data_IF_080671485115
#
_entry.id   IF_080671485115
#
_cell.length_a   1.000
_cell.length_b   1.000
_cell.length_c   1.000
_cell.angle_alpha   90.00
_cell.angle_beta   90.00
_cell.angle_gamma   90.00
#
_symmetry.space_group_name_H-M   'P 1'
#
loop_
_entity.id
_entity.type
_entity.pdbx_description
1 polymer ?
#
# COMPACT_ATOMS: atom_id res chain seq x y z
N UNK A 1 -24.37 6.94 -7.57
CA UNK A 1 -23.24 6.70 -6.61
C UNK A 1 -22.43 5.59 -7.22
N UNK A 2 -21.38 5.14 -6.72
CA UNK A 2 -20.33 3.94 -7.39
C UNK A 2 -21.14 2.50 -6.38
N UNK A 3 -21.75 2.08 -7.43
CA UNK A 3 -22.24 0.69 -7.25
C UNK A 3 -20.77 -0.61 -7.24
N UNK A 4 -19.89 -0.47 -8.17
CA UNK A 4 -18.55 -1.25 -8.03
C UNK A 4 -17.37 -0.66 -8.68
N UNK A 5 -16.18 -0.94 -7.42
CA UNK A 5 -15.00 -0.43 -7.65
C UNK A 5 -14.35 -1.34 -8.31
N UNK A 6 -12.96 -0.85 -9.10
CA UNK A 6 -11.69 -1.99 -9.89
C UNK A 6 -10.95 -1.24 -8.98
N UNK A 7 -10.37 -2.45 -8.15
CA UNK A 7 -9.04 -2.26 -7.40
C UNK A 7 -7.87 -3.06 -8.47
N UNK A 8 -6.60 -1.94 -9.08
CA UNK A 8 -5.62 -2.76 -9.48
C UNK A 8 -5.02 -3.43 -8.85
N UNK A 9 -3.99 -4.44 -8.73
CA UNK A 9 -2.72 -4.61 -8.11
C UNK A 9 -1.84 -5.06 -9.13
N UNK A 10 -0.53 -5.24 -8.52
CA UNK A 10 0.54 -6.08 -9.25
C UNK A 10 1.28 -7.11 -8.47
N UNK A 11 0.24 -7.37 -7.36
CA UNK A 11 1.65 -7.99 -6.92
C UNK A 11 2.16 -7.97 -5.30
N UNK A 12 2.76 -6.33 -5.42
CA UNK A 12 3.11 -5.87 -4.54
C UNK A 12 2.48 -5.55 -3.23
N UNK A 13 3.05 -5.31 -2.40
CA UNK A 13 2.36 -4.98 -1.00
C UNK A 13 1.80 -3.01 -1.32
N UNK A 14 0.11 -3.59 -1.45
CA UNK A 14 -0.55 -1.89 -1.84
C UNK A 14 -1.53 -1.49 -1.33
N UNK A 15 -0.88 -1.97 0.16
CA UNK A 15 -2.40 -1.76 1.63
C UNK A 15 -2.81 -0.07 1.61
N UNK A 16 -1.71 1.00 0.94
CA UNK A 16 -2.77 2.03 0.92
C UNK A 16 -3.87 2.36 -0.48
N UNK A 17 -3.43 1.64 -1.54
CA UNK A 17 -4.60 1.21 -2.31
C UNK A 17 -6.07 0.72 -2.15
N UNK A 18 -5.88 -0.46 -1.56
CA UNK A 18 -7.08 -1.13 -1.07
C UNK A 18 -7.68 -0.13 -0.07
N UNK A 19 -6.69 0.37 1.43
CA UNK A 19 -7.23 1.17 2.08
C UNK A 19 -8.27 2.15 1.66
N UNK A 20 -7.64 2.86 0.06
CA UNK A 20 -8.53 3.92 -0.19
C UNK A 20 -9.56 3.90 -0.86
N UNK A 21 -9.61 2.48 -1.63
CA UNK A 21 -10.79 2.04 -2.29
C UNK A 21 -12.15 1.26 -1.28
N UNK A 22 -11.83 0.88 -0.55
CA UNK A 22 -12.38 0.38 0.80
C UNK A 22 -13.19 1.37 1.35
N UNK A 23 -12.75 2.48 1.83
CA UNK A 23 -13.04 3.10 2.28
C UNK A 23 -14.15 4.61 0.99
N UNK A 24 -14.17 3.86 0.05
CA UNK A 24 -14.96 4.59 -1.13
C UNK A 24 -15.86 3.70 -1.27
N UNK A 25 -15.99 2.49 -0.86
CA UNK A 25 -17.03 1.49 -1.11
C UNK A 25 -17.74 1.11 0.01
N UNK A 26 -17.21 1.40 1.07
CA UNK A 26 -17.74 1.45 2.57
C UNK A 26 -19.06 2.82 2.39
N UNK A 27 -18.47 3.72 1.89
CA UNK A 27 -19.58 5.30 1.72
C UNK A 27 -20.38 4.87 0.50
N UNK A 28 -20.34 4.22 -0.24
CA UNK A 28 -21.04 3.87 -1.30
C UNK A 28 -22.05 2.67 -1.01
N UNK A 29 -21.64 1.75 -0.33
CA UNK A 29 -22.29 0.20 -0.21
C UNK A 29 -21.94 -0.38 -1.55
N UNK A 30 -20.80 -0.38 -2.05
CA UNK A 30 -20.49 -0.68 -3.30
C UNK A 30 -19.50 -2.27 -2.92
N UNK A 31 -19.46 -2.95 -4.14
CA UNK A 31 -18.84 -4.02 -4.39
C UNK A 31 -17.64 -3.34 -5.17
N UNK A 32 -16.54 -4.17 -4.19
CA UNK A 32 -15.10 -3.99 -4.90
C UNK A 32 -14.41 -5.23 -5.35
N UNK A 33 -14.32 -4.97 -6.67
CA UNK A 33 -13.54 -6.00 -7.54
C UNK A 33 -11.83 -5.69 -7.14
N UNK A 34 -10.93 -6.97 -6.93
CA UNK A 34 -9.91 -7.12 -6.74
C UNK A 34 -8.80 -7.82 -8.19
N UNK A 35 -8.42 -6.92 -9.20
CA UNK A 35 -7.73 -7.59 -10.35
C UNK A 35 -6.23 -7.83 -10.55
N UNK A 36 -5.57 -8.62 -10.23
CA UNK A 36 -4.06 -8.36 -10.64
C UNK A 36 -4.27 -9.10 -12.59
N UNK A 37 -3.35 -8.26 -13.27
CA UNK A 37 -2.76 -8.73 -14.89
C UNK A 37 -1.81 -9.68 -14.77
N UNK A 38 -1.63 -11.02 -15.23
CA UNK A 38 -0.30 -11.44 -16.31
C UNK A 38 -0.12 -11.22 -17.30
N UNK A 39 1.31 -9.73 -17.15
CA UNK A 39 1.49 -9.87 -18.21
C UNK A 39 2.37 -10.09 -19.48
N UNK A 40 1.53 -10.55 -20.75
CA UNK A 40 1.85 -11.33 -21.31
C UNK A 40 3.44 -10.63 -22.45
N UNK A 41 3.11 -9.07 -22.36
CA UNK A 41 4.56 -8.59 -22.56
C UNK A 41 6.11 -8.83 -22.43
N UNK A 42 5.58 -8.73 -20.82
CA UNK A 42 6.68 -9.25 -20.06
C UNK A 42 7.18 -10.66 -20.15
N UNK A 43 5.96 -11.38 -20.14
CA UNK A 43 6.28 -13.15 -20.73
C UNK A 43 7.48 -13.40 -21.45
N UNK A 44 7.23 -12.73 -22.95
CA UNK A 44 7.89 -12.38 -24.18
C UNK A 44 9.25 -12.43 -23.57
N UNK A 45 9.63 -11.90 -23.03
CA UNK A 45 11.26 -11.64 -22.88
C UNK A 45 12.15 -12.82 -22.25
N UNK A 46 11.23 -13.87 -21.86
CA UNK A 46 11.98 -15.36 -21.67
C UNK A 46 12.25 -15.88 -22.80
N UNK A 47 13.47 -16.93 -22.60
CA UNK A 47 14.37 -16.93 -23.90
C UNK A 47 13.91 -18.52 -24.05
N UNK A 48 13.13 -19.52 -23.14
CA UNK A 48 12.56 -20.28 -23.64
C UNK A 48 11.30 -20.65 -23.29
N UNK A 49 10.25 -21.33 -23.86
CA UNK A 49 8.69 -21.82 -23.72
C UNK A 49 8.72 -22.43 -22.18
N UNK A 50 9.25 -23.03 -21.82
CA UNK A 50 9.55 -23.29 -20.33
C UNK A 50 9.43 -22.57 -19.37
N UNK A 51 10.94 -21.38 -19.61
CA UNK A 51 10.69 -20.23 -18.68
C UNK A 51 9.55 -19.22 -18.77
N UNK A 52 8.95 -19.31 -19.79
CA UNK A 52 7.12 -18.51 -20.44
C UNK A 52 6.71 -19.28 -19.30
N UNK A 53 6.59 -20.60 -19.33
CA UNK A 53 5.14 -20.88 -18.08
C UNK A 53 5.86 -20.80 -16.98
N UNK A 54 6.59 -21.05 -16.44
CA UNK A 54 7.15 -21.05 -15.06
C UNK A 54 7.17 -19.30 -14.85
N UNK A 55 7.28 -18.58 -15.59
CA UNK A 55 7.39 -16.85 -14.89
C UNK A 55 5.72 -16.91 -15.42
N UNK A 56 5.11 -17.41 -16.07
CA UNK A 56 3.49 -17.04 -15.79
C UNK A 56 2.84 -17.65 -14.69
N UNK A 57 3.08 -18.67 -14.42
CA UNK A 57 2.38 -19.63 -13.29
C UNK A 57 2.82 -18.78 -11.91
N UNK A 58 4.21 -18.58 -12.12
CA UNK A 58 4.96 -17.38 -10.77
C UNK A 58 3.68 -16.15 -10.10
N UNK A 59 3.75 -14.75 -11.94
CA UNK A 59 2.65 -14.18 -11.73
C UNK A 59 1.45 -14.54 -11.19
N UNK A 60 0.82 -15.05 -11.40
CA UNK A 60 -0.55 -16.11 -11.79
C UNK A 60 -0.96 -16.04 -9.86
N UNK A 61 0.24 -17.12 -9.52
CA UNK A 61 0.50 -17.62 -8.03
C UNK A 61 0.51 -16.27 -7.11
N UNK A 62 1.31 -14.96 -7.24
CA UNK A 62 1.19 -13.83 -6.86
C UNK A 62 0.03 -12.88 -6.54
N UNK A 63 -0.55 -13.28 -7.91
CA UNK A 63 -1.27 -12.09 -8.06
C UNK A 63 -2.99 -12.34 -7.51
N UNK A 64 -2.97 -13.89 -7.01
CA UNK A 64 -3.80 -14.46 -6.55
C UNK A 64 -3.86 -14.41 -5.47
N UNK A 65 -3.40 -14.55 -4.56
CA UNK A 65 -2.23 -14.04 -3.45
C UNK A 65 -2.88 -12.47 -2.78
N UNK A 66 -2.46 -11.66 -4.22
CA UNK A 66 -2.46 -10.45 -4.07
C UNK A 66 -3.79 -9.80 -3.57
N UNK A 67 -4.40 -10.17 -4.41
CA UNK A 67 -6.53 -10.30 -4.50
C UNK A 67 -6.51 -10.49 -3.76
N UNK A 68 -6.76 -11.90 -3.03
CA UNK A 68 -7.31 -12.83 -1.74
C UNK A 68 -6.69 -11.59 -0.72
N UNK A 69 -5.66 -11.11 -0.59
CA UNK A 69 -5.64 -10.14 0.32
C UNK A 69 -6.29 -8.80 0.67
N UNK A 70 -6.65 -8.61 -0.65
CA UNK A 70 -7.69 -7.30 -0.58
C UNK A 70 -9.26 -7.73 -0.57
N UNK A 71 -9.26 -8.97 -0.85
CA UNK A 71 -10.80 -9.55 -0.71
C UNK A 71 -10.79 -9.79 1.14
N UNK A 72 -9.81 -10.43 1.69
CA UNK A 72 -9.82 -10.28 2.93
C UNK A 72 -10.25 -9.00 3.79
N UNK A 73 -9.09 -7.88 3.31
CA UNK A 73 -9.01 -6.44 4.13
C UNK A 73 -10.56 -5.99 3.96
N UNK A 74 -11.13 -6.67 2.42
CA UNK A 74 -12.97 -6.04 2.23
C UNK A 74 -14.15 -6.88 3.26
N UNK A 75 -13.57 -8.16 3.73
CA UNK A 75 -14.64 -9.17 4.29
C UNK A 75 -14.36 -8.12 5.89
N UNK A 76 -12.91 -8.47 6.03
CA UNK A 76 -12.96 -7.50 7.94
C UNK A 76 -13.72 -6.15 7.76
N UNK A 77 -14.33 -5.18 6.97
CA UNK A 77 -14.55 -3.96 7.03
C UNK A 77 -16.83 -4.36 6.42
N UNK A 78 -16.80 -5.14 6.23
CA UNK A 78 -18.39 -5.71 5.94
C UNK A 78 -18.42 -5.21 4.18
N UNK A 79 -17.69 -5.53 3.23
CA UNK A 79 -17.25 -4.61 1.55
C UNK A 79 -17.36 -6.38 1.09
N UNK A 80 -18.24 -6.52 0.37
CA UNK A 80 -18.71 -7.24 -1.00
C UNK A 80 -16.75 -7.64 -2.03
N UNK A 81 -16.28 -8.63 -2.18
CA UNK A 81 -15.38 -8.16 -2.63
C UNK A 81 -15.44 -9.98 -3.79
N UNK A 82 -15.08 -9.65 -5.17
CA UNK A 82 -14.69 -10.20 -6.20
C UNK A 82 -13.32 -10.23 -6.63
N UNK A 83 -13.14 -11.66 -6.71
CA UNK A 83 -11.09 -11.49 -6.76
C UNK A 83 -11.37 -11.64 -8.58
N UNK A 84 -10.31 -11.50 -9.22
CA UNK A 84 -9.96 -11.66 -10.55
C UNK A 84 -8.39 -11.55 -11.17
N UNK A 85 -8.28 -12.26 -11.82
CA UNK A 85 -6.49 -12.79 -12.66
C UNK A 85 -6.99 -12.86 -13.93
N UNK A 86 -6.70 -11.65 -14.80
CA UNK A 86 -6.48 -12.03 -16.43
C UNK A 86 -5.24 -11.95 -17.23
N UNK A 87 -4.99 -11.59 -18.59
CA UNK A 87 -3.74 -11.91 -19.34
C UNK A 87 -3.41 -11.22 -20.42
N UNK A 88 -2.81 -10.49 -20.41
CA UNK A 88 -2.92 -9.55 -21.61
C UNK A 88 -1.37 -8.13 -21.28
N UNK A 89 -2.14 -7.12 -22.20
CA UNK A 89 -1.46 -5.76 -21.96
C UNK A 89 -1.94 -5.09 -20.66
N UNK A 90 -1.30 -5.14 -19.72
CA UNK A 90 -1.76 -4.48 -18.47
C UNK A 90 -2.94 -3.27 -18.27
N UNK A 91 -2.48 -2.38 -18.81
CA UNK A 91 -3.34 -1.20 -19.40
C UNK A 91 -4.56 -1.23 -20.05
N UNK A 92 -4.21 -2.06 -21.05
CA UNK A 92 -5.75 -2.49 -22.09
C UNK A 92 -6.68 -3.32 -21.47
N UNK A 93 -6.17 -4.66 -20.65
CA UNK A 93 -6.54 -5.87 -20.06
C UNK A 93 -7.26 -4.75 -18.56
N UNK A 94 -6.69 -4.07 -18.09
CA UNK A 94 -8.05 -3.43 -17.16
C UNK A 94 -9.10 -2.53 -17.40
N UNK A 95 -8.60 -2.00 -19.06
CA UNK A 95 -10.00 -1.08 -19.44
C UNK A 95 -10.67 -2.34 -19.57
N UNK A 96 -10.54 -2.87 -20.32
CA UNK A 96 -11.42 -4.07 -20.98
C UNK A 96 -12.45 -4.74 -20.06
N UNK A 97 -11.32 -4.90 -19.11
CA UNK A 97 -12.31 -5.90 -17.61
C UNK A 97 -13.44 -4.51 -16.78
N UNK A 98 -12.74 -3.48 -16.54
CA UNK A 98 -13.57 -2.42 -16.54
C UNK A 98 -14.75 -2.27 -16.98
N UNK A 99 -14.97 -1.92 -18.36
CA UNK A 99 -16.09 -1.76 -19.61
C UNK A 99 -16.89 -3.20 -19.16
N UNK A 100 -16.67 -4.70 -19.57
CA UNK A 100 -16.81 -6.16 -18.80
C UNK A 100 -17.28 -6.18 -17.99
N UNK A 101 -17.21 -5.38 -16.60
CA UNK A 101 -18.24 -5.55 -15.65
C UNK A 101 -18.75 -4.80 -14.75
N UNK A 102 -18.77 -3.64 -15.94
CA UNK A 102 -19.62 -2.27 -15.28
C UNK A 102 -19.27 -1.73 -14.12
N UNK A 103 -17.86 -1.70 -14.33
CA UNK A 103 -17.00 -0.73 -13.03
C UNK A 103 -16.88 0.45 -13.29
N UNK A 104 -17.19 1.28 -12.37
CA UNK A 104 -17.90 2.62 -12.31
C UNK A 104 -16.99 3.71 -11.74
N UNK A 105 -16.11 3.00 -11.34
CA UNK A 105 -14.26 3.55 -10.84
C UNK A 105 -13.19 2.87 -10.22
N UNK A 106 -12.05 2.73 -11.49
CA UNK A 106 -10.62 2.28 -10.91
C UNK A 106 -9.65 2.93 -9.72
N UNK A 107 -9.26 2.09 -8.87
CA UNK A 107 -8.61 2.90 -7.76
C UNK A 107 -6.97 2.14 -8.24
N UNK A 108 -6.47 2.74 -8.46
CA UNK A 108 -4.66 2.23 -8.52
C UNK A 108 -3.91 2.59 -8.02
N UNK A 109 -2.51 2.33 -7.59
CA UNK A 109 -1.19 3.15 -7.42
C UNK A 109 -0.69 3.78 -8.93
N UNK A 110 0.02 5.13 -8.07
CA UNK A 110 0.81 5.48 -8.93
C UNK A 110 1.93 4.67 -9.28
N UNK A 111 2.65 3.22 -7.94
CA UNK A 111 3.95 3.43 -8.56
C UNK A 111 3.69 1.93 -8.55
N UNK A 112 4.58 0.40 -8.48
CA UNK A 112 4.22 -0.74 -8.87
C UNK A 112 5.38 -1.52 -8.20
N UNK A 113 5.37 -2.74 -9.00
CA UNK A 113 6.72 -3.24 -8.27
C UNK A 113 7.88 -2.88 -8.75
N UNK A 114 8.20 -2.35 -9.93
CA UNK A 114 9.44 -1.79 -10.21
C UNK A 114 10.11 -0.47 -9.76
N UNK A 115 9.87 -0.31 -8.36
CA UNK A 115 10.36 0.79 -7.87
C UNK A 115 11.36 2.08 -8.75
N UNK A 116 10.49 3.24 -9.15
CA UNK A 116 11.18 4.10 -9.95
C UNK A 116 10.64 5.12 -9.50
N UNK A 117 11.44 6.32 -9.22
CA UNK A 117 11.34 7.74 -8.39
C UNK A 117 10.43 8.49 -8.25
N UNK A 118 10.33 9.37 -7.34
CA UNK A 118 9.32 9.44 -6.38
C UNK A 118 7.77 10.99 -7.20
N UNK A 119 8.33 10.93 -9.11
CA UNK A 119 7.28 11.65 -9.88
C UNK A 119 6.90 11.04 -11.08
N UNK A 120 7.13 9.94 -11.35
CA UNK A 120 6.51 9.58 -12.04
C UNK A 120 5.51 8.82 -12.32
N UNK A 121 4.37 9.01 -12.84
CA UNK A 121 3.38 7.70 -13.03
C UNK A 121 3.60 6.56 -13.96
N UNK A 122 3.65 5.78 -13.83
CA UNK A 122 4.34 4.40 -14.28
C UNK A 122 3.35 4.74 -15.69
N UNK A 123 3.65 3.85 -17.02
CA UNK A 123 3.30 3.55 -18.01
C UNK A 123 1.75 2.90 -17.78
N UNK A 124 1.66 2.04 -17.38
CA UNK A 124 0.14 1.23 -16.95
C UNK A 124 -0.74 2.15 -16.32
N UNK A 125 -0.55 3.07 -15.14
CA UNK A 125 -1.64 3.83 -15.01
C UNK A 125 -1.87 4.75 -15.51
N UNK A 126 -0.86 5.42 -16.51
CA UNK A 126 -0.73 6.53 -17.14
C UNK A 126 -1.88 6.49 -18.22
N UNK A 127 -1.47 4.67 -18.93
CA UNK A 127 -2.39 4.34 -20.22
C UNK A 127 -3.87 4.17 -19.87
N UNK A 128 -3.96 3.88 -18.40
CA UNK A 128 -5.18 3.53 -17.84
C UNK A 128 -5.44 5.16 -17.40
N UNK A 129 -5.11 5.72 -17.13
CA UNK A 129 -5.95 6.90 -16.72
C UNK A 129 -6.24 7.71 -18.14
N UNK A 130 -5.37 7.55 -18.96
CA UNK A 130 -5.81 8.43 -20.19
C UNK A 130 -6.37 7.28 -21.45
N UNK A 131 -7.31 6.16 -21.17
CA UNK A 131 -7.96 5.52 -21.99
C UNK A 131 -9.66 5.12 -21.34
N UNK A 132 -9.52 5.25 -19.77
CA UNK A 132 -10.28 4.63 -18.80
C UNK A 132 -11.87 5.61 -19.29
N UNK A 133 -12.84 5.23 -19.58
CA UNK A 133 -13.93 5.58 -19.69
C UNK A 133 -14.49 5.79 -18.41
N UNK A 134 -14.22 5.54 -17.77
CA UNK A 134 -14.69 5.98 -16.12
C UNK A 134 -13.89 6.24 -15.16
N UNK A 135 -13.74 7.40 -14.14
CA UNK A 135 -13.43 7.70 -13.00
C UNK A 135 -11.85 7.10 -12.80
N UNK A 136 -10.56 7.49 -12.67
CA UNK A 136 -9.19 6.86 -11.63
C UNK A 136 -9.32 7.87 -10.79
N UNK A 137 -9.00 6.28 -9.44
CA UNK A 137 -8.66 7.77 -8.10
C UNK A 137 -6.90 6.78 -8.40
N UNK A 138 -5.77 7.37 -8.71
CA UNK A 138 -4.78 7.02 -8.47
C UNK A 138 -4.46 7.64 -6.91
N UNK A 139 -3.33 6.58 -6.13
CA UNK A 139 -2.91 6.11 -5.09
C UNK A 139 -1.65 6.74 -4.70
N UNK A 140 -1.16 7.89 -4.65
CA UNK A 140 0.56 7.65 -4.54
C UNK A 140 1.27 6.96 -3.24
N UNK A 141 1.37 5.71 -3.95
CA UNK A 141 2.21 4.80 -2.95
C UNK A 141 3.75 5.71 -2.35
N UNK A 142 4.33 6.31 -2.80
CA UNK A 142 5.24 7.16 -1.96
C UNK A 142 4.88 7.89 -0.85
N UNK A 143 3.76 7.94 -0.59
CA UNK A 143 3.01 9.49 0.35
C UNK A 143 2.44 7.53 1.78
N UNK A 144 3.41 6.68 2.48
CA UNK A 144 2.81 6.71 3.76
C UNK A 144 4.71 5.99 4.28
N UNK A 145 5.17 6.33 5.53
CA UNK A 145 5.13 7.54 6.13
C UNK A 145 6.38 8.45 5.48
N UNK A 146 6.87 10.24 5.51
CA UNK A 146 8.00 10.89 5.66
C UNK A 146 8.78 10.83 6.19
N UNK A 147 10.24 10.30 5.18
CA UNK A 147 11.60 9.92 5.91
C UNK A 147 11.30 11.02 7.28
N UNK A 148 12.07 10.39 8.47
CA UNK A 148 11.90 11.06 9.66
C UNK A 148 13.70 12.17 9.45
N UNK A 149 13.28 13.22 8.94
CA UNK A 149 14.83 13.81 8.40
C UNK A 149 15.36 14.95 9.21
N UNK A 150 14.89 14.70 10.25
CA UNK A 150 14.67 16.07 11.34
C UNK A 150 13.41 15.23 13.08
N UNK A 151 14.41 16.16 14.06
CA UNK A 151 14.28 15.97 15.51
C UNK A 151 12.45 16.05 15.83
N UNK A 152 11.89 17.04 15.38
CA UNK A 152 10.34 17.58 15.43
C UNK A 152 9.96 16.35 15.01
N UNK A 153 9.81 15.84 13.69
CA UNK A 153 9.15 14.62 12.93
C UNK A 153 9.17 13.52 13.66
N UNK A 154 10.82 13.27 14.47
CA UNK A 154 10.81 11.78 15.19
C UNK A 154 10.37 12.10 16.46
N UNK A 155 10.27 13.50 17.29
CA UNK A 155 9.40 13.21 18.46
C UNK A 155 8.10 13.11 18.09
N UNK A 156 7.43 13.51 17.09
CA UNK A 156 5.88 13.38 16.49
C UNK A 156 5.57 12.35 16.88
N UNK A 157 6.20 11.58 15.68
CA UNK A 157 6.47 10.07 15.59
C UNK A 157 6.23 8.77 16.88
N UNK A 158 7.37 9.23 17.71
CA UNK A 158 7.76 8.80 18.92
C UNK A 158 6.35 9.24 19.99
N UNK A 159 5.42 10.23 19.74
CA UNK A 159 4.34 10.48 20.69
C UNK A 159 3.08 9.87 20.16
N UNK A 160 3.25 9.40 19.26
CA UNK A 160 2.25 8.94 18.13
C UNK A 160 2.63 7.25 18.91
N UNK A 161 3.44 6.97 18.52
CA UNK A 161 4.07 5.28 18.74
C UNK A 161 3.07 5.00 20.00
N UNK A 162 3.94 5.72 21.43
CA UNK A 162 3.72 5.44 22.47
C UNK A 162 1.89 5.46 22.88
N UNK A 163 1.58 7.11 22.29
CA UNK A 163 0.01 6.80 22.75
C UNK A 163 -1.00 5.15 21.60
N UNK A 164 -0.69 5.08 21.02
CA UNK A 164 -0.82 3.74 20.23
C UNK A 164 -0.60 2.40 21.24
N UNK A 165 0.08 2.88 22.17
CA UNK A 165 0.66 1.30 22.74
C UNK A 165 -0.39 1.68 24.22
N UNK A 166 -0.54 2.98 24.90
CA UNK A 166 -1.58 3.41 25.76
C UNK A 166 -1.26 4.43 26.70
N UNK A 167 0.04 4.63 25.97
CA UNK A 167 0.87 5.02 27.10
C UNK A 167 0.69 6.99 26.67
N UNK A 168 0.41 8.16 27.55
CA UNK A 168 0.85 9.11 27.47
C UNK A 168 1.85 10.18 27.74
N UNK A 169 2.77 10.45 26.91
CA UNK A 169 3.99 11.46 27.17
C UNK A 169 3.82 12.28 28.26
N UNK A 170 4.68 12.20 29.28
CA UNK A 170 4.73 13.44 30.41
C UNK A 170 5.79 14.47 30.14
N UNK A 171 6.37 15.02 29.55
CA UNK A 171 7.51 16.00 28.92
C UNK A 171 8.06 15.32 27.75
N UNK A 172 8.71 16.75 27.40
CA UNK A 172 9.19 16.71 26.21
C UNK A 172 10.23 15.87 26.09
N UNK A 173 10.18 14.74 25.31
CA UNK A 173 11.94 13.98 25.02
C UNK A 173 12.65 14.22 25.01
N UNK A 174 13.99 13.73 25.86
CA UNK A 174 15.07 14.18 25.06
C UNK A 174 14.95 14.28 23.60
N UNK A 175 16.70 15.04 23.60
CA UNK A 175 16.51 15.54 21.92
C UNK A 175 17.09 14.36 21.57
N UNK A 176 15.96 13.85 20.16
CA UNK A 176 15.89 12.30 19.52
C UNK A 176 17.77 12.67 19.06
N UNK A 177 18.17 11.26 18.67
CA UNK A 177 19.54 11.79 18.45
C UNK A 177 19.62 10.17 17.23
N UNK A 178 20.46 11.09 16.15
CA UNK A 178 19.96 10.15 14.65
C UNK A 178 21.40 8.86 14.74
N UNK A 179 21.23 7.86 15.09
CA UNK A 179 22.16 7.01 14.58
C UNK A 179 21.93 5.67 13.30
N UNK A 180 23.14 6.41 12.14
CA UNK A 180 22.78 5.89 10.93
C UNK A 180 21.43 5.87 10.05
N UNK A 181 20.85 4.81 10.13
CA UNK A 181 19.26 4.95 9.79
C UNK A 181 17.94 4.89 10.73
N UNK A 182 18.23 5.04 12.27
CA UNK A 182 17.55 4.80 13.01
C UNK A 182 17.58 6.06 13.89
N UNK A 183 16.44 6.87 14.12
CA UNK A 183 16.49 7.84 15.26
C UNK A 183 15.63 7.15 16.34
N UNK A 184 16.59 7.38 17.55
CA UNK A 184 16.14 7.08 19.07
C UNK A 184 15.44 8.71 19.52
N UNK A 185 14.37 8.44 20.09
CA UNK A 185 13.75 9.26 20.85
C UNK A 185 13.63 8.77 22.15
N UNK A 186 13.40 9.10 23.07
CA UNK A 186 14.06 8.66 25.11
C UNK A 186 12.63 9.67 25.04
N UNK A 187 11.52 9.00 25.85
CA UNK A 187 10.31 9.77 26.40
C UNK A 187 10.45 8.88 27.82
N UNK A 188 9.57 9.69 28.41
CA UNK A 188 8.86 9.80 29.87
C UNK A 188 7.21 9.57 29.66
N UNK A 189 6.98 8.45 30.32
CA UNK A 189 5.37 8.63 30.18
C UNK A 189 4.78 9.46 31.18
N UNK A 190 3.55 9.65 31.68
CA UNK A 190 2.72 10.00 32.57
C UNK A 190 2.58 8.88 33.61
N UNK A 191 2.50 7.79 33.96
CA UNK A 191 3.05 6.63 34.37
C UNK A 191 4.04 6.71 35.65
N UNK A 192 5.25 7.27 34.89
CA UNK A 192 6.35 7.71 35.00
C UNK A 192 7.42 6.38 34.59
N UNK A 193 7.02 5.44 33.53
CA UNK A 193 7.88 4.35 32.66
C UNK A 193 8.68 5.29 31.79
N UNK A 194 9.92 5.03 31.45
CA UNK A 194 10.59 5.09 30.65
C UNK A 194 10.71 4.39 29.38
N UNK A 195 10.09 4.79 28.42
CA UNK A 195 10.52 4.46 26.89
C UNK A 195 11.70 4.86 25.86
N UNK A 196 12.10 3.92 25.59
CA UNK A 196 13.35 3.74 23.97
C UNK A 196 12.37 3.90 23.03
N UNK A 197 11.94 5.00 22.20
CA UNK A 197 11.29 4.64 20.58
C UNK A 197 12.63 4.63 19.40
N UNK A 198 12.49 3.57 18.82
CA UNK A 198 13.34 3.25 17.49
C UNK A 198 12.33 3.79 16.31
N UNK A 199 12.70 4.83 15.67
CA UNK A 199 12.20 4.60 14.44
C UNK A 199 12.89 4.69 12.86
N UNK A 200 12.78 4.02 12.32
CA UNK A 200 13.48 3.76 11.24
C UNK A 200 13.47 5.13 10.18
N UNK A 201 14.71 5.92 10.33
CA UNK A 201 14.49 7.23 9.00
C UNK A 201 14.55 7.32 7.68
N UNK A 202 14.11 6.00 7.15
CA UNK A 202 13.68 6.14 5.79
C UNK A 202 11.94 5.37 5.99
N UNK A 203 11.58 4.57 6.44
CA UNK A 203 10.48 4.29 6.59
C UNK A 203 9.23 4.73 7.92
N UNK A 204 9.95 5.56 8.60
CA UNK A 204 9.18 6.03 9.76
C UNK A 204 8.66 4.72 10.59
N UNK A 205 9.16 3.51 10.82
CA UNK A 205 8.98 2.15 11.29
C UNK A 205 9.25 2.90 12.80
N UNK A 206 7.96 2.84 13.69
CA UNK A 206 8.37 2.54 15.12
C UNK A 206 8.05 1.64 15.90
N UNK A 207 9.21 1.36 16.71
CA UNK A 207 9.65 0.07 17.81
C UNK A 207 9.60 0.43 19.05
N UNK A 208 8.37 0.57 20.13
CA UNK A 208 8.56 0.72 21.81
C UNK A 208 9.25 0.45 22.22
N UNK A 209 10.65 0.45 23.55
CA UNK A 209 10.70 -0.29 24.36
C UNK A 209 10.86 0.23 25.21
N UNK A 210 10.19 0.09 26.54
CA UNK A 210 10.43 -0.16 27.66
C UNK A 210 11.77 -0.39 28.35
N UNK A 211 12.45 0.71 28.78
CA UNK A 211 13.73 0.57 30.07
C UNK A 211 13.02 0.19 31.20
N UNK A 212 13.70 -0.89 31.57
CA UNK A 212 13.49 -1.22 33.06
C UNK A 212 15.12 -0.33 33.74
N UNK A 213 14.59 0.26 34.70
CA UNK A 213 15.14 0.75 35.81
C UNK A 213 16.03 0.32 36.35
N UNK A 214 17.49 0.26 36.43
CA UNK A 214 18.03 -0.52 37.69
C UNK A 214 18.15 -0.21 38.88
#
# INVERSE_FOLDING_TARGET
MYDRILITTDGSEQRSVATHALNVAELCDATVHALDVVDREALDYQPSESGREEAREAQRTEGEAATERIAEAAADRGVEAVTAITEGAPAQAIVEYAADNDIEMIVMGTHGRSGVDRYVLRSVTEQVVRRSEVPVLTVNLARQPRAVSDDETAVERAERALAEEGHELADVPEQPYRESNTWLVRAVAEDGETFNVHIDAATGDTRVARIRGE
#
